data_IF_396220524380
#
_entry.id   IF_396220524380
#
_cell.length_a   1.000
_cell.length_b   1.000
_cell.length_c   1.000
_cell.angle_alpha   90.00
_cell.angle_beta   90.00
_cell.angle_gamma   90.00
#
_symmetry.space_group_name_H-M   'P 1'
#
loop_
_entity.id
_entity.type
_entity.pdbx_description
1 polymer ?
#
# COMPACT_ATOMS: atom_id res chain seq x y z
N UNK A 1 13.90 32.01 21.74
CA UNK A 1 12.53 30.92 21.74
C UNK A 1 12.49 30.93 20.45
N UNK A 2 12.96 29.39 19.84
CA UNK A 2 12.15 29.07 17.95
C UNK A 2 11.16 28.63 18.18
N UNK A 3 10.39 29.38 17.33
CA UNK A 3 9.04 29.10 16.82
C UNK A 3 8.79 27.59 16.32
N UNK A 4 8.00 26.96 17.05
CA UNK A 4 7.91 25.70 16.57
C UNK A 4 6.86 25.64 15.34
N UNK A 5 7.55 25.02 14.36
CA UNK A 5 6.48 25.04 12.84
C UNK A 5 5.75 23.62 13.19
N UNK A 6 4.54 23.98 13.24
CA UNK A 6 3.48 23.14 13.59
C UNK A 6 3.28 22.57 12.20
N UNK A 7 3.94 21.32 11.77
CA UNK A 7 3.57 20.78 10.10
C UNK A 7 2.40 19.94 10.88
N UNK A 8 0.91 20.48 10.21
CA UNK A 8 -0.31 19.52 10.13
C UNK A 8 -0.07 18.71 9.33
N UNK A 9 0.63 17.02 10.02
CA UNK A 9 0.68 15.69 9.23
C UNK A 9 -0.96 14.94 9.40
N UNK A 10 -1.89 15.19 8.85
CA UNK A 10 -3.17 14.39 9.07
C UNK A 10 -3.43 13.73 10.37
N UNK A 11 -4.52 14.73 10.86
CA UNK A 11 -4.94 14.57 11.85
C UNK A 11 -4.85 13.68 13.27
N UNK A 12 -4.09 13.67 13.90
CA UNK A 12 -3.27 13.33 15.33
C UNK A 12 -2.50 14.60 15.71
N UNK A 13 -2.83 15.21 16.62
CA UNK A 13 -1.24 15.83 17.46
C UNK A 13 -0.76 14.85 18.07
N UNK A 14 0.13 14.41 17.23
CA UNK A 14 1.17 14.30 18.17
C UNK A 14 2.80 14.65 18.49
N UNK A 15 2.60 14.63 20.11
CA UNK A 15 3.21 15.11 21.00
C UNK A 15 4.73 14.96 21.02
N UNK A 16 5.71 15.26 20.74
CA UNK A 16 6.62 14.64 20.95
C UNK A 16 7.33 14.20 21.72
N UNK A 17 7.07 12.76 22.23
CA UNK A 17 7.96 12.19 23.42
C UNK A 17 8.40 11.27 23.20
N UNK A 18 9.51 11.15 24.28
CA UNK A 18 10.32 9.85 24.00
C UNK A 18 9.73 8.20 24.33
N UNK A 19 9.08 7.66 23.21
CA UNK A 19 9.97 7.46 21.69
C UNK A 19 9.45 8.33 20.31
N UNK A 20 10.18 8.08 19.40
CA UNK A 20 10.05 8.38 18.45
C UNK A 20 8.97 8.48 17.55
N UNK A 21 7.98 7.57 17.84
CA UNK A 21 7.09 7.63 17.93
C UNK A 21 5.85 7.59 18.79
N UNK A 22 4.76 8.19 19.03
CA UNK A 22 4.09 7.96 20.42
C UNK A 22 3.08 6.82 20.13
N UNK A 23 2.34 5.92 21.04
CA UNK A 23 2.02 5.25 21.25
C UNK A 23 0.77 5.00 19.91
N UNK A 24 -0.21 5.87 19.91
CA UNK A 24 -1.17 5.99 18.64
C UNK A 24 -0.98 5.72 17.49
N UNK A 25 0.71 6.85 17.13
CA UNK A 25 1.08 6.56 15.72
C UNK A 25 1.96 5.38 15.63
N UNK A 26 1.88 4.37 16.74
CA UNK A 26 2.63 2.77 16.72
C UNK A 26 1.67 1.76 16.39
N UNK A 27 -0.20 2.33 16.45
CA UNK A 27 -0.90 1.48 16.66
C UNK A 27 -1.38 1.61 15.19
N UNK A 28 -1.11 2.95 14.61
CA UNK A 28 -1.75 3.13 13.18
C UNK A 28 -0.52 2.48 12.53
N UNK A 29 0.65 2.39 12.26
CA UNK A 29 1.68 1.72 11.36
C UNK A 29 1.39 0.79 11.64
N UNK A 30 1.25 -0.43 12.29
CA UNK A 30 0.65 -1.62 13.02
C UNK A 30 -0.53 -1.90 12.20
N UNK A 31 -1.34 -1.22 11.60
CA UNK A 31 -3.00 -1.64 11.47
C UNK A 31 -2.34 -1.58 9.42
N UNK A 32 -1.94 -0.45 9.36
CA UNK A 32 -1.26 -0.03 7.89
C UNK A 32 -0.36 -1.25 7.30
N UNK A 33 0.67 -1.29 8.70
CA UNK A 33 1.13 -2.87 7.98
C UNK A 33 0.11 -4.16 7.91
N UNK A 34 -0.57 -3.89 8.44
CA UNK A 34 -1.74 -5.22 8.44
C UNK A 34 -2.52 -5.49 7.38
N UNK A 35 -2.85 -4.49 7.07
CA UNK A 35 -3.77 -4.08 5.87
C UNK A 35 -3.17 -3.98 4.82
N UNK A 36 -2.00 -4.12 4.56
CA UNK A 36 -0.89 -4.18 3.16
C UNK A 36 -1.19 -5.00 2.22
N UNK A 37 -0.75 -6.37 2.78
CA UNK A 37 -1.13 -7.59 2.51
C UNK A 37 -2.55 -7.76 1.77
N UNK A 38 -3.46 -6.96 2.05
CA UNK A 38 -4.78 -7.43 1.69
C UNK A 38 -5.10 -6.44 0.46
N UNK A 39 -4.44 -5.15 0.73
CA UNK A 39 -4.72 -4.29 -0.74
C UNK A 39 -3.69 -4.57 -1.96
N UNK A 40 -2.28 -5.31 -1.55
CA UNK A 40 -1.50 -5.85 -2.34
C UNK A 40 -2.47 -6.92 -3.50
N UNK A 41 -3.18 -8.10 -2.39
CA UNK A 41 -4.00 -9.28 -3.40
C UNK A 41 -5.06 -8.39 -4.34
N UNK A 42 -5.53 -7.42 -3.52
CA UNK A 42 -6.49 -6.84 -4.51
C UNK A 42 -5.77 -5.95 -5.82
N UNK A 43 -4.77 -5.12 -5.22
CA UNK A 43 -4.38 -4.81 -6.73
C UNK A 43 -4.13 -6.06 -7.60
N UNK A 44 -3.80 -7.43 -7.29
CA UNK A 44 -3.35 -8.84 -8.07
C UNK A 44 -4.45 -8.88 -9.07
N UNK A 45 -5.98 -8.97 -8.46
CA UNK A 45 -7.18 -8.98 -9.23
C UNK A 45 -7.38 -8.23 -10.32
N UNK A 46 -6.53 -6.90 -9.85
CA UNK A 46 -6.77 -5.35 -10.38
C UNK A 46 -5.75 -6.04 -12.24
N UNK A 47 -5.30 -6.65 -12.31
CA UNK A 47 -3.52 -6.43 -13.31
C UNK A 47 -3.96 -7.07 -14.51
N UNK A 48 -4.98 -7.86 -14.48
CA UNK A 48 -5.64 -8.27 -16.01
C UNK A 48 -7.13 -7.36 -16.29
N UNK A 49 -7.19 -6.73 -17.21
CA UNK A 49 -8.32 -6.09 -17.58
C UNK A 49 -9.49 -7.00 -17.69
N UNK A 50 -10.63 -7.42 -17.35
CA UNK A 50 -11.69 -7.94 -18.25
C UNK A 50 -11.95 -7.83 -19.57
N UNK A 51 -12.14 -8.77 -20.44
CA UNK A 51 -12.04 -8.66 -21.84
C UNK A 51 -13.36 -7.35 -22.03
N UNK A 52 -12.99 -6.83 -23.21
CA UNK A 52 -14.02 -6.05 -23.22
C UNK A 52 -15.18 -6.59 -23.87
N UNK A 53 -16.63 -6.45 -23.87
CA UNK A 53 -17.23 -6.66 -24.62
C UNK A 53 -17.63 -5.38 -25.18
N UNK A 54 -17.34 -5.43 -26.84
CA UNK A 54 -17.18 -4.75 -27.63
C UNK A 54 -15.86 -3.76 -27.90
N UNK A 55 -15.81 -3.30 -28.75
CA UNK A 55 -15.97 -3.26 -30.55
C UNK A 55 -14.48 -3.63 -31.34
N UNK A 56 -14.55 -4.00 -32.44
CA UNK A 56 -13.51 -4.65 -33.21
C UNK A 56 -13.21 -3.69 -33.83
N UNK A 57 -12.14 -3.09 -34.06
CA UNK A 57 -11.17 -2.23 -34.80
C UNK A 57 -10.22 -3.14 -35.03
N UNK A 58 -10.24 -3.65 -36.66
CA UNK A 58 -9.23 -4.34 -37.17
C UNK A 58 -7.66 -3.36 -37.27
N UNK A 59 -6.95 -4.04 -36.52
CA UNK A 59 -5.16 -3.62 -36.28
C UNK A 59 -4.11 -5.01 -36.25
N UNK A 60 -3.23 -5.22 -36.91
CA UNK A 60 -2.93 -6.36 -37.18
C UNK A 60 -1.26 -5.87 -35.68
N UNK A 61 -1.43 -5.95 -34.88
CA UNK A 61 -0.37 -5.77 -33.74
C UNK A 61 -0.50 -7.39 -32.86
N UNK A 62 0.41 -8.05 -32.34
CA UNK A 62 0.76 -8.64 -31.53
C UNK A 62 0.00 -8.45 -30.48
N UNK A 63 -1.26 -8.34 -29.52
CA UNK A 63 -1.81 -8.04 -28.59
C UNK A 63 -0.46 -8.18 -27.01
N UNK A 64 0.41 -7.71 -26.60
CA UNK A 64 0.87 -8.21 -25.11
C UNK A 64 -0.33 -7.97 -24.10
N UNK A 65 -0.49 -8.88 -23.76
CA UNK A 65 -1.29 -9.01 -22.05
C UNK A 65 -1.36 -7.24 -21.55
N UNK A 66 -2.65 -6.63 -21.97
CA UNK A 66 -3.11 -5.34 -21.52
C UNK A 66 -2.93 -5.81 -19.92
N UNK A 67 -1.81 -5.18 -19.61
CA UNK A 67 -1.65 -5.10 -18.10
C UNK A 67 -2.00 -3.63 -17.47
N UNK A 68 -2.99 -3.61 -16.36
CA UNK A 68 -3.43 -2.20 -15.72
C UNK A 68 -1.88 -1.40 -14.99
N UNK A 69 -0.99 -1.25 -15.94
CA UNK A 69 -0.05 0.06 -15.32
C UNK A 69 -0.12 0.55 -14.09
N UNK A 70 -0.67 0.84 -13.66
CA UNK A 70 -1.17 1.76 -12.27
C UNK A 70 -0.94 0.69 -11.11
N UNK A 71 -1.49 -0.25 -11.62
CA UNK A 71 -1.67 -1.64 -10.63
C UNK A 71 -0.36 -2.54 -10.13
N UNK A 72 0.26 -2.53 -11.69
CA UNK A 72 1.63 -2.95 -11.22
C UNK A 72 2.61 -1.67 -10.68
N UNK A 73 2.51 -0.81 -11.14
CA UNK A 73 3.44 0.28 -9.99
C UNK A 73 3.00 0.15 -8.70
N UNK A 74 1.55 0.27 -8.08
CA UNK A 74 1.68 -0.14 -6.86
C UNK A 74 1.88 -1.26 -6.34
N UNK A 75 2.16 -2.46 -6.88
CA UNK A 75 2.61 -3.55 -6.71
C UNK A 75 4.20 -3.50 -6.31
N UNK A 76 4.84 -3.17 -7.59
CA UNK A 76 6.00 -2.90 -6.92
C UNK A 76 6.13 -2.02 -5.97
N UNK A 77 6.21 -0.79 -5.81
CA UNK A 77 5.99 -0.07 -4.78
C UNK A 77 6.01 -0.15 -3.55
N UNK A 78 4.70 -1.03 -2.78
CA UNK A 78 4.70 -1.91 -1.78
C UNK A 78 5.88 -2.63 -1.59
N UNK A 79 6.09 -3.71 -2.50
CA UNK A 79 7.03 -4.73 -2.24
C UNK A 79 8.49 -4.30 -2.16
N UNK A 80 8.98 -3.03 -2.63
CA UNK A 80 10.01 -2.34 -2.55
C UNK A 80 10.30 -1.62 -1.47
N UNK A 81 9.12 -0.80 -0.88
CA UNK A 81 9.10 -0.03 0.22
C UNK A 81 9.07 -0.94 1.48
N UNK A 82 8.95 -2.32 1.47
CA UNK A 82 8.36 -3.32 2.82
C UNK A 82 9.94 -3.43 2.23
N UNK A 83 10.40 -3.80 1.27
CA UNK A 83 11.65 -4.58 1.38
C UNK A 83 13.02 -3.85 2.24
N UNK A 84 12.94 -2.36 1.72
CA UNK A 84 13.46 -1.36 1.81
C UNK A 84 13.73 -1.24 3.89
N UNK A 85 12.45 -1.48 4.44
CA UNK A 85 12.44 -0.80 5.90
C UNK A 85 13.01 -2.41 6.39
N UNK A 86 12.43 -3.04 5.82
CA UNK A 86 12.91 -5.04 6.14
C UNK A 86 14.72 -4.81 6.17
N UNK A 87 15.17 -4.39 5.26
CA UNK A 87 16.54 -4.16 5.19
C UNK A 87 17.13 -3.62 6.08
N UNK A 88 16.92 -2.35 6.74
CA UNK A 88 17.01 -1.36 7.54
C UNK A 88 17.06 -2.20 9.30
N UNK A 89 16.27 -2.83 9.50
CA UNK A 89 15.98 -3.45 10.39
C UNK A 89 17.18 -4.85 11.08
N UNK A 90 16.90 -5.58 9.32
CA UNK A 90 18.08 -6.66 9.41
C UNK A 90 19.77 -6.18 9.53
N UNK A 91 19.99 -4.99 9.11
CA UNK A 91 21.34 -4.16 9.15
C UNK A 91 21.48 -4.26 10.88
N UNK A 92 20.32 -3.62 11.57
CA UNK A 92 20.49 -2.63 12.46
C UNK A 92 20.45 -3.62 13.74
N UNK A 93 19.44 -4.65 13.31
CA UNK A 93 19.48 -5.63 14.56
C UNK A 93 20.50 -7.19 14.22
N UNK A 94 20.72 -7.44 13.20
CA UNK A 94 21.74 -8.53 12.67
C UNK A 94 20.88 -9.75 12.84
N UNK A 95 19.38 -9.58 12.63
CA UNK A 95 18.30 -10.89 12.33
C UNK A 95 18.46 -11.32 11.08
N UNK A 96 17.73 -12.00 11.10
CA UNK A 96 17.79 -13.24 9.75
C UNK A 96 16.65 -12.43 8.79
N UNK A 97 17.07 -12.33 7.12
CA UNK A 97 15.87 -11.97 6.54
C UNK A 97 14.91 -12.69 6.08
N UNK A 98 13.57 -12.26 6.63
CA UNK A 98 12.65 -12.40 6.05
C UNK A 98 12.44 -12.79 4.41
N UNK A 99 11.23 -13.83 4.20
CA UNK A 99 11.16 -14.00 2.71
C UNK A 99 10.33 -12.33 2.14
N UNK A 100 11.13 -12.40 1.12
CA UNK A 100 10.75 -11.08 0.26
C UNK A 100 9.63 -10.76 -0.48
N UNK A 101 8.31 -11.46 0.49
CA UNK A 101 6.97 -11.87 -0.38
C UNK A 101 6.15 -10.22 0.44
N UNK A 102 5.34 -9.78 0.00
CA UNK A 102 4.67 -8.79 0.57
C UNK A 102 3.78 -9.13 2.23
N UNK A 103 3.33 -10.19 2.30
CA UNK A 103 2.54 -10.46 3.69
C UNK A 103 4.00 -10.85 4.85
N UNK A 104 5.44 -11.47 3.72
CA UNK A 104 6.10 -12.01 5.07
C UNK A 104 7.11 -10.92 5.48
N UNK A 105 7.06 -9.83 4.66
CA UNK A 105 7.82 -8.58 5.25
C UNK A 105 6.76 -7.61 5.81
N UNK A 106 5.38 -7.41 5.72
CA UNK A 106 4.57 -6.64 6.70
C UNK A 106 4.28 -7.69 7.99
N UNK A 107 4.14 -8.82 8.15
CA UNK A 107 4.80 -9.51 9.16
C UNK A 107 5.85 -9.39 9.94
N UNK A 108 7.26 -9.08 9.59
CA UNK A 108 8.56 -9.15 9.79
C UNK A 108 8.23 -7.85 10.05
N UNK A 109 7.68 -6.55 9.68
CA UNK A 109 7.90 -5.24 10.05
C UNK A 109 7.10 -4.87 12.01
N UNK A 110 6.00 -5.49 11.53
CA UNK A 110 4.87 -5.66 12.81
C UNK A 110 5.65 -6.42 13.92
N UNK A 111 6.46 -7.56 13.97
CA UNK A 111 6.95 -8.06 14.70
C UNK A 111 8.46 -7.12 15.48
N UNK A 112 8.86 -6.26 14.55
CA UNK A 112 9.68 -5.65 14.97
C UNK A 112 9.37 -3.82 15.36
N UNK A 113 8.30 -4.05 15.78
CA UNK A 113 7.67 -2.50 15.82
C UNK A 113 8.02 -1.64 16.61
N UNK A 114 8.22 -2.60 17.79
CA UNK A 114 8.18 -1.96 18.90
C UNK A 114 10.28 -1.09 18.71
N UNK A 115 11.35 -1.76 17.62
CA UNK A 115 12.11 -1.37 17.62
C UNK A 115 12.32 -0.22 16.81
N UNK A 116 11.57 -0.61 15.45
CA UNK A 116 11.05 0.79 14.28
C UNK A 116 10.67 1.95 15.02
N UNK A 117 10.00 1.78 16.12
CA UNK A 117 8.94 2.80 16.88
C UNK A 117 10.12 4.18 17.76
N UNK A 118 11.43 3.40 18.02
CA UNK A 118 12.23 4.14 18.42
C UNK A 118 13.91 4.78 17.63
N UNK A 119 13.84 3.80 16.33
CA UNK A 119 14.24 4.30 15.49
C UNK A 119 14.43 5.73 15.33
N UNK A 120 15.86 6.26 14.98
CA UNK A 120 15.47 8.06 14.54
C UNK A 120 14.87 8.23 13.34
N UNK A 121 14.67 7.59 12.48
CA UNK A 121 13.83 7.15 11.23
C UNK A 121 12.44 6.58 10.81
N UNK A 122 11.81 6.47 12.11
CA UNK A 122 10.41 5.88 12.67
C UNK A 122 9.65 7.33 11.88
N UNK A 123 9.52 8.15 12.19
CA UNK A 123 8.47 9.01 11.52
C UNK A 123 8.27 9.41 10.19
N UNK A 124 9.69 8.68 9.00
CA UNK A 124 9.68 8.48 7.54
C UNK A 124 9.15 7.28 7.45
N UNK A 125 9.14 6.30 8.45
CA UNK A 125 8.73 4.94 7.88
C UNK A 125 7.09 5.17 8.12
N UNK A 126 6.71 5.84 9.15
CA UNK A 126 5.05 5.61 9.07
C UNK A 126 4.54 6.55 8.48
N UNK A 127 4.93 7.76 8.08
CA UNK A 127 4.53 8.58 6.90
C UNK A 127 4.55 8.16 5.33
N UNK A 128 5.99 7.45 4.64
CA UNK A 128 6.21 6.62 3.97
C UNK A 128 5.20 5.38 3.60
N UNK A 129 4.80 4.36 4.52
CA UNK A 129 3.66 3.74 4.97
C UNK A 129 2.47 4.39 4.62
N UNK A 130 2.20 5.25 5.51
CA UNK A 130 0.81 5.81 5.04
C UNK A 130 0.45 6.24 3.91
N UNK A 131 1.26 7.03 3.22
CA UNK A 131 1.42 7.40 1.53
C UNK A 131 1.28 6.40 0.51
N UNK A 132 2.09 5.27 1.10
CA UNK A 132 2.24 4.14 0.06
C UNK A 132 0.15 3.56 0.26
N UNK A 133 -0.07 3.01 1.45
CA UNK A 133 -1.26 2.96 1.48
C UNK A 133 -2.77 3.32 1.25
N UNK A 134 -2.75 4.93 0.98
CA UNK A 134 -3.10 5.83 0.52
C UNK A 134 -3.43 5.75 -1.45
N UNK A 135 -1.84 5.78 -1.40
CA UNK A 135 -2.07 5.29 -2.74
C UNK A 135 -2.69 4.31 -3.60
N UNK A 136 -1.77 3.13 -2.56
CA UNK A 136 -2.66 1.82 -3.29
C UNK A 136 -3.94 1.58 -3.20
N UNK A 137 -4.46 2.47 -2.52
CA UNK A 137 -6.11 2.25 -2.01
C UNK A 137 -6.37 3.31 -2.80
N UNK A 138 -6.19 4.08 -3.55
CA UNK A 138 -6.64 4.98 -4.23
C UNK A 138 -6.67 4.33 -5.69
N UNK A 139 -5.70 3.63 -6.22
CA UNK A 139 -5.44 2.22 -7.41
C UNK A 139 -6.29 1.68 -7.17
N UNK A 140 -6.62 0.67 -6.07
CA UNK A 140 -7.57 -0.32 -5.87
C UNK A 140 -9.02 0.19 -5.83
N UNK A 141 -8.99 1.54 -5.55
CA UNK A 141 -10.85 2.00 -5.57
C UNK A 141 -10.96 2.32 -7.20
N UNK A 142 -9.96 2.96 -7.91
CA UNK A 142 -10.19 3.25 -9.17
C UNK A 142 -10.03 2.33 -10.16
N UNK A 143 -10.37 0.92 -9.81
CA UNK A 143 -10.39 -0.06 -10.69
C UNK A 143 -12.05 0.25 -10.94
N UNK A 144 -13.10 -0.12 -12.37
CA UNK A 144 -14.30 0.78 -12.35
C UNK A 144 -14.75 -1.11 -12.07
N UNK A 145 -15.35 -1.04 -11.05
CA UNK A 145 -16.43 -2.05 -10.52
C UNK A 145 -17.29 -2.51 -11.76
N UNK A 146 -17.25 -3.67 -12.30
CA UNK A 146 -17.48 -4.50 -13.50
C UNK A 146 -19.10 -3.67 -13.81
N UNK A 147 -18.96 -3.09 -15.35
CA UNK A 147 -20.06 -2.33 -15.37
C UNK A 147 -21.67 -3.32 -15.54
N UNK A 148 -22.57 -2.24 -14.79
CA UNK A 148 -23.71 -2.85 -14.27
C UNK A 148 -24.28 -3.37 -15.23
N UNK A 149 -24.50 -4.23 -15.01
CA UNK A 149 -25.29 -5.41 -16.24
C UNK A 149 -26.52 -4.53 -16.17
N UNK A 150 -27.23 -3.81 -17.12
CA UNK A 150 -28.59 -3.42 -16.83
C UNK A 150 -29.34 -4.23 -17.35
N UNK A 151 -30.16 -4.99 -15.46
CA UNK A 151 -31.25 -5.35 -15.65
C UNK A 151 -31.79 -5.15 -16.60
N UNK A 152 -32.34 -6.54 -17.46
CA UNK A 152 -32.89 -6.32 -18.82
C UNK A 152 -34.44 -5.27 -18.19
N UNK A 153 -34.80 -4.61 -18.88
CA UNK A 153 -36.32 -4.14 -18.90
C UNK A 153 -37.54 -5.05 -19.20
N UNK A 154 -38.17 -5.38 -18.20
CA UNK A 154 -39.57 -5.86 -17.75
C UNK A 154 -40.55 -5.48 -18.83
N UNK A 155 -40.84 -5.70 -19.97
CA UNK A 155 -41.50 -5.39 -21.35
C UNK A 155 -42.60 -6.37 -20.77
N UNK A 156 -43.57 -5.76 -20.02
CA UNK A 156 -44.61 -6.86 -20.16
C UNK A 156 -45.62 -6.07 -20.78
N UNK A 157 -46.65 -6.79 -22.55
CA UNK A 157 -47.50 -6.83 -23.04
C UNK A 157 -49.05 -6.88 -22.21
#
# INVERSE_FOLDING_TARGET
MAVQEIEFRSGHLCVDTDPALCVPCQERLDRQLALLPRVYGELEVALVPAPDSGDRVTGIDRPGIPLNGPAVEARAAIRGTLASWADLIVEGRTVRLPLRTVPALAAFLRRHLGWLAVHPAADDAATEIDALLQRSLMVARALPEGAAVPAGSCDAA
#
